data_IF_220756715112
#
_entry.id   IF_220756715112
#
_cell.length_a   1.000
_cell.length_b   1.000
_cell.length_c   1.000
_cell.angle_alpha   90.00
_cell.angle_beta   90.00
_cell.angle_gamma   90.00
#
_symmetry.space_group_name_H-M   'P 1'
#
loop_
_entity.id
_entity.type
_entity.pdbx_description
1 polymer ?
#
# COMPACT_ATOMS: atom_id res chain seq x y z
N UNK A 1 4.32 51.29 -20.37
CA UNK A 1 2.89 50.62 -19.16
C UNK A 1 3.65 50.97 -17.92
N UNK A 2 2.46 52.09 -16.93
CA UNK A 2 3.24 51.92 -15.10
C UNK A 2 3.34 50.83 -14.33
N UNK A 3 4.14 51.12 -13.88
CA UNK A 3 4.97 49.98 -12.84
C UNK A 3 3.60 49.14 -12.39
N UNK A 4 3.11 49.66 -11.58
CA UNK A 4 1.59 49.39 -10.51
C UNK A 4 0.63 48.43 -11.73
N UNK A 5 0.60 49.16 -13.38
CA UNK A 5 -0.34 47.89 -14.18
C UNK A 5 1.01 46.56 -13.89
N UNK A 6 2.03 46.78 -14.53
CA UNK A 6 2.83 45.36 -14.38
C UNK A 6 3.17 44.29 -13.24
N UNK A 7 3.03 45.20 -12.03
CA UNK A 7 2.68 44.40 -11.01
C UNK A 7 1.62 43.72 -10.79
N UNK A 8 0.25 44.17 -10.68
CA UNK A 8 -1.16 43.98 -11.20
C UNK A 8 -1.37 43.07 -12.41
N UNK A 9 -0.46 42.76 -13.32
CA UNK A 9 -0.78 41.53 -14.06
C UNK A 9 0.18 40.59 -13.70
N UNK A 10 1.27 40.89 -13.24
CA UNK A 10 2.45 39.51 -12.57
C UNK A 10 1.48 39.29 -11.42
N UNK A 11 0.77 39.60 -10.40
CA UNK A 11 -0.36 39.16 -9.16
C UNK A 11 -1.14 38.26 -10.08
N UNK A 12 -1.84 38.95 -10.92
CA UNK A 12 -2.73 38.44 -11.19
C UNK A 12 -2.42 36.57 -12.23
N UNK A 13 -1.28 37.02 -12.61
CA UNK A 13 -0.87 35.43 -13.43
C UNK A 13 -0.27 34.78 -11.90
N UNK A 14 0.25 34.92 -11.14
CA UNK A 14 0.69 34.37 -10.43
C UNK A 14 -0.22 33.79 -9.67
N UNK A 15 -1.58 34.26 -9.06
CA UNK A 15 -3.20 33.79 -8.97
C UNK A 15 -3.41 33.08 -9.62
N UNK A 16 -3.53 33.33 -10.80
CA UNK A 16 -4.25 32.43 -12.10
C UNK A 16 -3.32 31.41 -11.97
N UNK A 17 -1.69 31.35 -11.67
CA UNK A 17 -1.37 29.98 -11.86
C UNK A 17 -1.29 29.70 -10.68
N UNK A 18 -1.90 29.60 -9.43
CA UNK A 18 -2.42 29.01 -8.08
C UNK A 18 -3.61 28.18 -8.27
N UNK A 19 -4.96 29.19 -9.16
CA UNK A 19 -5.94 28.69 -9.60
C UNK A 19 -6.24 27.59 -10.20
N UNK A 20 -5.15 27.31 -11.09
CA UNK A 20 -4.56 26.39 -12.41
C UNK A 20 -4.18 24.98 -11.77
N UNK A 21 -3.86 25.02 -10.39
CA UNK A 21 -3.59 23.85 -9.74
C UNK A 21 -5.44 23.55 -9.59
N UNK A 22 -5.49 23.40 -10.53
CA UNK A 22 -6.60 22.16 -10.27
C UNK A 22 -6.26 20.69 -9.75
N UNK A 23 -5.46 20.84 -8.12
CA UNK A 23 -5.60 18.93 -7.39
C UNK A 23 -7.17 18.70 -8.46
N UNK A 24 -7.00 17.70 -9.09
CA UNK A 24 -7.93 17.08 -9.22
C UNK A 24 -7.98 16.19 -7.97
N UNK A 25 -9.13 16.69 -7.18
CA UNK A 25 -8.99 15.50 -5.76
C UNK A 25 -9.75 14.78 -6.10
N UNK A 26 -8.74 13.15 -6.29
CA UNK A 26 -9.57 12.13 -6.35
C UNK A 26 -10.28 11.87 -4.71
N UNK A 27 -11.63 11.66 -4.79
CA UNK A 27 -12.20 11.48 -3.58
C UNK A 27 -12.10 10.15 -3.10
N UNK A 28 -11.79 9.90 -1.61
CA UNK A 28 -12.32 9.16 -1.04
C UNK A 28 -13.59 8.44 -1.38
N UNK A 29 -13.67 7.27 -1.15
CA UNK A 29 -15.04 6.51 -1.51
C UNK A 29 -15.90 7.16 -0.97
N UNK A 30 -16.79 7.97 -1.39
CA UNK A 30 -17.72 8.52 -1.22
C UNK A 30 -19.19 8.21 -1.04
N UNK A 31 -19.39 7.15 -1.55
CA UNK A 31 -20.23 5.82 -1.58
C UNK A 31 -19.97 4.06 -1.02
N UNK A 32 -20.44 3.80 0.06
CA UNK A 32 -20.67 2.42 -0.02
C UNK A 32 -21.93 1.78 0.15
N UNK A 33 -21.88 0.67 -0.80
CA UNK A 33 -23.04 -0.14 -1.21
C UNK A 33 -22.93 -1.57 -0.60
N UNK A 34 -23.55 -1.81 0.02
CA UNK A 34 -23.89 -3.48 0.46
C UNK A 34 -25.09 -4.01 -0.48
N UNK A 35 -24.14 -5.69 -0.71
CA UNK A 35 -24.96 -6.19 -1.55
C UNK A 35 -24.66 -7.68 -0.93
N UNK A 36 -25.33 -8.38 -0.08
CA UNK A 36 -25.13 -9.40 0.53
C UNK A 36 -24.49 -9.14 1.64
N UNK A 37 -22.94 -10.06 2.15
CA UNK A 37 -22.61 -9.59 2.91
C UNK A 37 -21.40 -8.99 3.08
N UNK A 38 -21.02 -8.45 1.32
CA UNK A 38 -20.14 -7.27 0.77
C UNK A 38 -20.52 -6.19 0.91
N UNK A 39 -19.78 -5.18 1.66
CA UNK A 39 -19.39 -3.73 0.95
C UNK A 39 -18.79 -3.30 -0.19
N UNK A 40 -19.43 -2.38 -1.24
CA UNK A 40 -18.66 -2.30 -2.12
C UNK A 40 -18.14 -0.49 -2.58
N UNK A 41 -17.30 -0.17 -2.63
CA UNK A 41 -17.19 1.15 -2.72
C UNK A 41 -17.62 1.92 -4.13
N UNK A 42 -17.55 3.02 -4.60
CA UNK A 42 -17.50 3.89 -5.66
C UNK A 42 -17.07 3.02 -7.22
N UNK A 43 -15.93 2.52 -7.16
CA UNK A 43 -15.65 1.89 -8.28
C UNK A 43 -15.35 0.45 -8.15
N UNK A 44 -16.62 -0.16 -7.55
CA UNK A 44 -17.37 -1.33 -7.75
C UNK A 44 -16.83 -2.13 -7.14
N UNK A 45 -15.68 -2.21 -6.14
CA UNK A 45 -14.62 -3.12 -5.34
C UNK A 45 -15.16 -3.33 -4.11
N UNK A 46 -15.09 -4.76 -3.33
CA UNK A 46 -15.33 -5.36 -2.46
C UNK A 46 -14.71 -4.85 -1.29
N UNK A 47 -14.72 -4.33 0.06
CA UNK A 47 -13.67 -3.53 1.17
C UNK A 47 -13.94 -4.67 1.57
N UNK A 48 -14.96 -5.84 1.49
CA UNK A 48 -14.93 -7.04 3.14
C UNK A 48 -14.40 -8.32 2.41
N UNK A 49 -13.61 -8.14 1.21
CA UNK A 49 -13.36 -9.14 0.36
C UNK A 49 -12.28 -8.99 -0.02
N UNK A 50 -10.81 -9.98 0.19
CA UNK A 50 -9.84 -9.65 -0.91
C UNK A 50 -9.61 -10.39 -1.98
N UNK A 51 -10.62 -11.58 -2.36
CA UNK A 51 -10.64 -12.53 -3.37
C UNK A 51 -11.51 -12.50 -4.51
N UNK A 52 -11.77 -12.88 -5.40
CA UNK A 52 -12.30 -12.39 -6.85
C UNK A 52 -12.26 -11.43 -7.95
N UNK A 53 -13.25 -11.21 -9.17
CA UNK A 53 -12.41 -10.01 -10.03
C UNK A 53 -12.85 -9.03 -9.11
N UNK A 54 -13.63 -8.88 -8.08
CA UNK A 54 -14.03 -7.17 -7.64
C UNK A 54 -13.24 -7.06 -5.70
N UNK A 55 -13.05 -8.17 -5.52
CA UNK A 55 -12.09 -8.11 -4.30
C UNK A 55 -10.97 -7.26 -4.66
N UNK A 56 -10.67 -6.60 -3.44
CA UNK A 56 -10.02 -5.60 -2.95
C UNK A 56 -8.50 -5.87 -3.37
N UNK A 57 -7.99 -7.43 -3.57
CA UNK A 57 -7.00 -7.73 -4.14
C UNK A 57 -7.02 -8.59 -4.75
N UNK A 58 -8.41 -8.73 -5.55
CA UNK A 58 -8.30 -9.68 -6.70
C UNK A 58 -7.49 -11.02 -6.72
N UNK A 59 -7.54 -11.58 -5.51
CA UNK A 59 -6.90 -12.54 -5.49
C UNK A 59 -7.75 -13.93 -6.24
N UNK A 60 -6.90 -14.63 -7.12
CA UNK A 60 -7.31 -16.18 -7.54
C UNK A 60 -6.49 -16.96 -7.60
N UNK A 61 -7.24 -17.64 -7.92
CA UNK A 61 -6.12 -19.35 -8.94
C UNK A 61 -5.02 -19.19 -9.38
N UNK A 62 -5.13 -17.71 -10.24
CA UNK A 62 -3.80 -17.64 -11.40
C UNK A 62 -2.57 -16.45 -10.49
N UNK A 63 -3.49 -15.99 -9.49
CA UNK A 63 -2.61 -14.48 -8.86
C UNK A 63 -3.46 -13.68 -8.15
N UNK A 64 -2.34 -12.29 -8.07
CA UNK A 64 -3.36 -11.43 -7.27
C UNK A 64 -3.04 -10.08 -7.97
N UNK A 65 -3.82 -9.15 -7.50
CA UNK A 65 -3.72 -7.80 -8.24
C UNK A 65 -4.31 -7.02 -7.24
N UNK A 66 -3.48 -5.96 -5.92
CA UNK A 66 -3.86 -5.07 -5.57
C UNK A 66 -4.86 -3.81 -5.89
N UNK A 67 -5.76 -3.77 -6.25
CA UNK A 67 -6.57 -3.14 -7.08
C UNK A 67 -7.10 -1.88 -6.06
N UNK A 68 -7.21 -2.17 -4.55
CA UNK A 68 -7.27 -1.07 -3.62
C UNK A 68 -6.34 0.22 -3.47
N UNK A 69 -5.03 -0.42 -4.19
CA UNK A 69 -3.70 0.17 -3.93
C UNK A 69 -4.25 1.34 -5.15
N UNK A 70 -4.69 0.92 -6.88
CA UNK A 70 -4.87 1.61 -7.46
C UNK A 70 -5.83 2.71 -7.76
N UNK A 71 -6.80 2.88 -6.50
CA UNK A 71 -7.85 3.53 -6.45
C UNK A 71 -7.06 5.14 -6.13
N UNK A 72 -5.77 5.03 -5.51
CA UNK A 72 -4.79 6.17 -5.24
C UNK A 72 -3.36 6.29 -6.02
N UNK A 73 -3.24 6.15 -7.11
CA UNK A 73 -2.47 5.49 -7.93
C UNK A 73 -3.27 6.35 -9.63
N UNK A 74 -1.93 6.92 -10.73
CA UNK A 74 -2.24 6.88 -11.70
C UNK A 74 -3.58 8.28 -11.96
N UNK A 75 -4.45 7.98 -13.01
CA UNK A 75 -5.48 8.69 -13.23
C UNK A 75 -6.15 8.91 -11.54
N UNK A 76 -5.92 7.86 -10.40
CA UNK A 76 -6.76 8.56 -9.29
C UNK A 76 -5.91 8.66 -7.96
N UNK A 77 -4.74 9.76 -8.55
CA UNK A 77 -3.35 9.58 -7.59
C UNK A 77 -3.98 11.51 -6.78
N UNK A 78 -4.08 11.03 -5.81
CA UNK A 78 -4.40 12.17 -4.83
C UNK A 78 -3.62 12.49 -3.09
N UNK A 79 -4.08 12.52 -2.01
CA UNK A 79 -3.41 13.48 -0.87
C UNK A 79 -2.08 12.17 -0.73
N UNK A 80 -2.30 10.63 -0.30
CA UNK A 80 -1.32 9.84 -0.61
C UNK A 80 -0.19 9.54 -1.02
N UNK A 81 -0.24 9.95 -2.53
CA UNK A 81 0.37 10.21 -3.71
C UNK A 81 1.25 11.53 -3.29
N UNK A 82 0.71 12.37 -3.50
CA UNK A 82 1.44 13.81 -3.14
C UNK A 82 1.96 13.79 -1.55
N UNK A 83 1.62 13.29 -0.60
CA UNK A 83 2.28 13.11 0.36
C UNK A 83 4.11 12.33 0.24
N UNK A 84 3.81 11.26 -0.90
CA UNK A 84 5.09 10.88 -1.56
C UNK A 84 6.01 11.46 -2.04
N UNK A 85 5.42 12.55 -2.78
CA UNK A 85 5.99 13.54 -3.86
C UNK A 85 6.75 14.79 -2.50
N UNK A 86 5.65 15.05 -1.73
CA UNK A 86 6.59 16.24 -0.85
C UNK A 86 7.75 15.07 0.25
N UNK A 87 7.42 14.50 0.41
CA UNK A 87 9.13 13.53 1.04
C UNK A 87 10.11 13.54 0.30
N UNK A 88 9.78 13.39 -0.91
CA UNK A 88 10.77 13.70 -2.38
C UNK A 88 11.05 14.63 -2.08
N UNK A 89 9.98 15.56 -1.85
CA UNK A 89 11.48 17.06 -2.02
C UNK A 89 11.63 17.31 -0.64
N UNK A 90 11.35 16.93 0.37
CA UNK A 90 11.75 16.76 1.33
C UNK A 90 13.44 16.14 1.72
N UNK A 91 13.42 15.02 1.26
CA UNK A 91 14.18 14.04 1.70
C UNK A 91 15.31 13.55 0.16
N UNK A 92 16.52 14.40 0.00
CA UNK A 92 16.91 14.17 -1.39
C UNK A 92 17.50 12.82 -1.59
N UNK A 93 18.25 12.19 -0.05
CA UNK A 93 18.68 11.48 -0.04
C UNK A 93 17.47 9.88 -0.27
N UNK A 94 17.79 9.10 -1.16
CA UNK A 94 17.09 8.04 -1.54
C UNK A 94 16.91 6.87 -0.30
N UNK A 95 17.90 6.62 0.64
CA UNK A 95 17.89 5.30 1.33
C UNK A 95 17.33 6.44 2.69
N UNK A 96 17.17 7.47 3.22
CA UNK A 96 16.78 8.42 4.01
C UNK A 96 15.22 8.80 3.82
N UNK A 97 14.85 8.74 2.48
CA UNK A 97 13.74 9.36 2.34
C UNK A 97 12.64 8.03 2.60
N UNK A 98 13.44 6.72 1.81
CA UNK A 98 12.88 5.39 1.88
C UNK A 98 12.29 5.60 3.76
N UNK A 99 13.52 5.24 4.60
CA UNK A 99 13.00 5.11 5.94
C UNK A 99 12.13 6.12 6.28
N UNK A 100 11.93 7.70 5.97
CA UNK A 100 11.36 8.78 6.12
C UNK A 100 10.17 8.36 5.77
N UNK A 101 9.56 7.48 5.26
CA UNK A 101 8.16 7.56 4.32
C UNK A 101 7.98 6.30 5.21
N UNK A 102 8.84 5.27 5.99
CA UNK A 102 8.24 3.86 6.31
C UNK A 102 8.05 4.34 7.53
N UNK A 103 8.82 5.60 8.10
CA UNK A 103 8.30 5.66 9.70
C UNK A 103 7.02 6.58 9.54
N UNK A 104 7.08 7.37 8.84
CA UNK A 104 5.58 8.21 8.95
C UNK A 104 4.70 7.16 8.92
N UNK A 105 4.41 6.10 7.82
CA UNK A 105 3.10 5.43 7.91
C UNK A 105 3.29 4.81 8.96
N UNK A 106 4.09 3.41 9.55
CA UNK A 106 4.44 3.11 11.16
C UNK A 106 3.85 4.06 12.48
N UNK A 107 4.47 5.33 12.19
CA UNK A 107 4.35 5.80 13.27
C UNK A 107 2.65 6.97 13.26
N UNK A 108 2.26 6.79 12.52
CA UNK A 108 0.69 7.29 12.15
C UNK A 108 -0.66 6.47 11.91
N UNK A 109 -0.20 4.99 11.58
CA UNK A 109 -1.01 4.28 11.52
C UNK A 109 -0.95 3.30 13.08
N UNK A 110 -2.36 3.46 13.52
CA UNK A 110 -2.69 2.87 14.33
C UNK A 110 -2.75 1.09 14.41
N UNK A 111 -1.97 0.23 14.32
CA UNK A 111 -2.71 -1.05 14.36
C UNK A 111 -3.91 -1.52 15.31
N UNK A 112 -4.79 -1.69 14.17
CA UNK A 112 -6.33 -1.35 14.39
C UNK A 112 -7.46 -2.91 13.89
N UNK A 113 -7.48 -4.07 14.29
CA UNK A 113 -8.01 -4.84 13.67
C UNK A 113 -9.87 -4.35 13.18
N UNK A 114 -9.90 -4.74 11.58
CA UNK A 114 -11.17 -4.77 11.35
C UNK A 114 -12.78 -4.62 11.80
N UNK A 115 -12.58 -5.85 12.57
CA UNK A 115 -13.92 -6.36 13.31
C UNK A 115 -14.07 -4.68 14.53
N UNK A 116 -13.11 -4.62 15.18
CA UNK A 116 -12.94 -3.20 16.02
C UNK A 116 -13.60 -1.43 15.70
N UNK A 117 -13.34 -1.44 14.18
CA UNK A 117 -13.06 0.09 13.42
C UNK A 117 -14.50 -0.21 12.84
N UNK A 118 -14.79 -1.25 11.69
CA UNK A 118 -15.86 -1.37 10.81
C UNK A 118 -16.90 -2.20 10.88
N UNK A 119 -16.73 -2.90 12.15
CA UNK A 119 -17.57 -3.93 12.53
C UNK A 119 -17.70 -5.25 11.47
N UNK A 120 -16.59 -5.66 10.40
CA UNK A 120 -16.67 -6.54 9.47
C UNK A 120 -15.39 -7.49 9.91
N UNK A 121 -15.54 -8.89 9.51
CA UNK A 121 -13.97 -10.10 9.73
C UNK A 121 -12.95 -8.96 9.23
N UNK A 122 -13.49 -8.21 7.92
CA UNK A 122 -12.06 -7.47 6.86
C UNK A 122 -12.84 -6.31 6.52
N UNK A 123 -12.21 -5.18 6.28
CA UNK A 123 -12.53 -3.93 5.77
C UNK A 123 -11.17 -3.45 5.90
N UNK A 124 -10.79 -3.52 3.86
CA UNK A 124 -9.66 -3.05 3.29
C UNK A 124 -10.08 -1.16 3.11
N UNK A 125 -8.97 0.04 3.54
CA UNK A 125 -9.11 1.23 3.43
C UNK A 125 -8.19 1.37 1.93
N UNK A 126 -8.64 2.28 1.53
CA UNK A 126 -7.34 2.94 0.00
C UNK A 126 -6.44 4.08 0.93
N UNK A 127 -5.46 4.42 0.50
CA UNK A 127 -4.38 4.82 0.90
C UNK A 127 -4.91 6.24 1.11
N UNK A 128 -5.82 6.67 0.52
CA UNK A 128 -6.52 8.60 0.39
C UNK A 128 -7.13 8.51 1.72
N UNK A 129 -7.80 7.47 1.87
CA UNK A 129 -8.58 7.25 3.01
C UNK A 129 -7.95 7.49 4.69
N UNK A 130 -6.55 6.82 4.33
CA UNK A 130 -5.88 6.86 5.47
C UNK A 130 -4.69 7.91 5.51
N UNK A 131 -4.31 8.36 4.30
CA UNK A 131 -3.98 9.77 4.46
C UNK A 131 -4.50 11.30 4.52
N UNK A 132 -5.98 10.89 4.53
CA UNK A 132 -7.15 12.00 4.72
C UNK A 132 -7.27 11.91 6.67
N UNK A 133 -7.47 10.46 7.04
CA UNK A 133 -7.37 10.91 8.25
C UNK A 133 -6.08 11.39 9.07
N UNK A 134 -4.85 10.83 8.66
CA UNK A 134 -3.59 11.41 9.09
C UNK A 134 -3.55 13.09 9.59
N UNK A 135 -3.96 13.31 8.00
CA UNK A 135 -3.97 14.95 7.60
C UNK A 135 -5.01 15.58 8.49
N UNK A 136 -5.94 14.75 9.26
CA UNK A 136 -7.06 15.42 9.77
C UNK A 136 -7.21 15.59 10.93
N UNK A 137 -6.24 14.55 11.75
CA UNK A 137 -6.44 14.02 13.26
C UNK A 137 -4.79 13.68 13.53
N UNK A 138 -3.84 13.47 12.80
CA UNK A 138 -2.47 13.54 12.56
C UNK A 138 -1.99 11.70 13.30
N UNK A 139 -3.23 10.90 12.62
CA UNK A 139 -3.10 9.36 12.86
C UNK A 139 -4.26 8.41 12.42
N UNK A 140 -4.05 7.72 12.17
CA UNK A 140 -5.19 6.64 10.85
C UNK A 140 -5.06 5.44 11.98
N UNK A 141 -6.60 4.69 11.95
CA UNK A 141 -6.46 3.46 12.60
C UNK A 141 -6.88 2.70 11.39
N UNK A 142 -6.12 1.62 11.33
CA UNK A 142 -5.43 0.43 10.02
C UNK A 142 -5.21 -0.86 10.20
N UNK A 143 -5.10 -2.08 9.94
CA UNK A 143 -4.48 -2.96 9.61
C UNK A 143 -3.37 -3.38 8.71
N UNK A 144 -2.92 -4.38 8.87
CA UNK A 144 -2.02 -4.74 7.99
C UNK A 144 -1.69 -4.60 6.58
N UNK A 145 -3.17 -4.48 5.95
CA UNK A 145 -3.71 -4.24 4.80
C UNK A 145 -3.81 -2.79 4.24
N UNK A 146 -4.33 -1.84 5.04
CA UNK A 146 -4.34 -0.70 5.13
C UNK A 146 -2.80 0.11 5.37
N UNK A 147 -1.76 -0.31 6.14
CA UNK A 147 -0.81 0.45 6.29
C UNK A 147 0.15 -0.13 4.92
N UNK A 148 0.14 -1.36 4.28
CA UNK A 148 0.80 -1.75 3.23
C UNK A 148 0.21 -0.51 2.06
N UNK A 149 -0.99 -0.84 1.91
CA UNK A 149 -1.78 0.16 0.79
C UNK A 149 -0.81 1.53 0.61
N UNK A 150 -1.18 2.06 1.71
CA UNK A 150 -0.30 3.38 2.36
C UNK A 150 0.54 3.81 1.95
N UNK A 151 1.58 2.62 2.09
CA UNK A 151 3.42 2.71 2.21
C UNK A 151 3.05 2.55 0.63
N UNK A 152 2.93 1.35 -0.16
CA UNK A 152 3.24 1.71 -1.35
C UNK A 152 3.12 2.71 -2.43
N UNK A 153 1.83 3.10 -2.27
CA UNK A 153 1.24 4.39 -2.88
C UNK A 153 2.11 5.79 -2.87
N UNK A 154 2.46 5.75 -1.16
CA UNK A 154 3.20 6.65 -0.83
C UNK A 154 5.00 6.63 -1.53
N UNK A 155 5.54 5.32 -1.31
CA UNK A 155 6.75 4.80 -2.34
C UNK A 155 6.74 5.49 -4.16
N UNK A 156 5.43 5.04 -4.39
CA UNK A 156 4.99 5.34 -5.64
C UNK A 156 5.61 6.38 -6.11
N UNK A 157 4.55 7.78 -5.28
CA UNK A 157 4.64 9.33 -5.22
C UNK A 157 6.04 9.94 -5.16
N UNK A 158 6.92 9.18 -3.97
CA UNK A 158 8.31 9.47 -3.80
C UNK A 158 9.05 8.97 -4.73
N UNK A 159 8.48 8.25 -5.48
CA UNK A 159 9.59 7.67 -7.30
C UNK A 159 10.08 6.55 -6.80
N UNK A 160 9.99 5.60 -6.07
CA UNK A 160 10.42 4.36 -5.81
C UNK A 160 9.19 3.46 -6.74
N UNK A 161 9.92 2.23 -7.04
CA UNK A 161 9.69 1.31 -6.90
C UNK A 161 8.63 0.53 -5.76
N UNK A 162 7.69 -0.10 -5.88
CA UNK A 162 6.71 -0.74 -4.73
C UNK A 162 6.00 -1.52 -5.26
N UNK A 163 5.93 -2.50 -4.42
CA UNK A 163 5.19 -3.88 -4.51
C UNK A 163 4.53 -4.34 -2.98
N UNK A 164 2.95 -4.89 -3.30
CA UNK A 164 2.32 -5.56 -1.82
C UNK A 164 2.99 -7.15 -1.69
N UNK A 165 3.10 -7.59 -1.10
CA UNK A 165 3.79 -8.90 -1.07
C UNK A 165 2.70 -9.42 0.36
N UNK A 166 2.42 -10.78 -0.06
CA UNK A 166 0.88 -11.51 0.85
C UNK A 166 2.10 -12.69 1.17
N UNK A 167 1.65 -12.76 2.23
CA UNK A 167 2.17 -14.16 3.20
C UNK A 167 0.69 -14.49 4.02
N UNK A 168 0.78 -16.24 4.71
CA UNK A 168 -0.24 -16.44 5.26
C UNK A 168 -0.81 -15.94 5.94
N UNK A 169 -1.93 -15.14 6.09
CA UNK A 169 -2.46 -14.23 7.16
C UNK A 169 -1.64 -12.80 7.24
N UNK A 170 -0.96 -12.74 6.09
CA UNK A 170 -0.36 -11.43 6.35
C UNK A 170 -0.32 -10.53 5.43
N UNK A 171 0.00 -9.54 5.11
CA UNK A 171 0.51 -8.83 3.82
C UNK A 171 1.35 -7.84 4.31
N UNK A 172 2.57 -6.95 3.39
CA UNK A 172 3.64 -6.21 3.91
C UNK A 172 3.82 -5.56 2.43
N UNK A 173 3.87 -4.04 2.83
CA UNK A 173 4.82 -3.19 1.60
C UNK A 173 6.12 -3.63 1.42
N UNK A 174 6.71 -4.27 0.15
CA UNK A 174 8.07 -3.69 -0.55
C UNK A 174 8.31 -2.65 -1.32
N UNK A 175 9.43 -2.29 -1.21
CA UNK A 175 10.43 -0.86 -1.72
C UNK A 175 11.46 -1.70 -2.62
N UNK A 176 11.64 -1.22 -3.52
CA UNK A 176 12.79 -1.56 -4.46
C UNK A 176 14.20 -0.14 -4.09
N UNK A 177 14.74 -0.91 -3.37
CA UNK A 177 15.73 0.40 -2.58
C UNK A 177 17.64 -1.00 -3.05
N UNK A 178 18.16 -1.16 -3.67
CA UNK A 178 19.05 -2.11 -3.49
C UNK A 178 20.64 -1.37 -3.30
N UNK A 179 20.75 -0.57 -2.67
CA UNK A 179 21.52 0.32 -2.06
C UNK A 179 21.12 0.10 -0.63
N UNK A 180 19.62 0.30 0.29
CA UNK A 180 20.13 -0.22 1.40
C UNK A 180 20.89 -1.58 2.23
N UNK A 181 21.01 -1.03 2.83
CA UNK A 181 21.90 -2.60 4.10
C UNK A 181 21.72 -2.63 5.63
N UNK A 182 20.56 -2.01 6.08
CA UNK A 182 20.29 -2.05 7.36
C UNK A 182 19.16 -3.39 7.90
N UNK A 183 18.71 -3.93 6.22
CA UNK A 183 17.80 -5.28 6.44
C UNK A 183 18.02 -6.49 5.38
N UNK A 184 17.39 -7.31 5.47
CA UNK A 184 17.59 -8.44 4.54
C UNK A 184 16.89 -7.49 2.81
N UNK A 185 18.01 -7.99 2.30
CA UNK A 185 17.54 -7.77 0.64
C UNK A 185 16.59 -9.32 0.04
N UNK A 186 15.49 -8.84 -0.53
CA UNK A 186 14.87 -9.79 -1.27
C UNK A 186 15.03 -9.87 -3.05
N UNK A 187 14.78 -11.04 -3.45
CA UNK A 187 14.85 -11.18 -4.30
C UNK A 187 13.36 -11.50 -5.31
N UNK A 188 12.92 -10.67 -5.75
CA UNK A 188 11.49 -10.34 -6.40
C UNK A 188 11.22 -10.66 -8.14
N UNK A 189 11.19 -11.92 -9.22
CA UNK A 189 11.22 -12.07 -10.01
C UNK A 189 12.59 -12.28 -10.47
N UNK A 190 13.52 -12.45 -9.69
CA UNK A 190 15.17 -12.73 -10.28
C UNK A 190 15.86 -11.01 -10.07
N UNK A 191 15.19 -10.51 -9.51
CA UNK A 191 15.89 -8.96 -9.51
C UNK A 191 16.19 -8.72 -7.99
N UNK A 192 17.61 -8.68 -7.23
CA UNK A 192 17.83 -8.25 -5.98
C UNK A 192 17.75 -6.48 -5.41
N UNK A 193 17.45 -6.68 -4.51
CA UNK A 193 17.20 -5.19 -3.47
C UNK A 193 15.72 -4.63 -3.22
N UNK A 194 15.06 -5.67 -3.25
CA UNK A 194 13.71 -5.59 -2.84
C UNK A 194 13.83 -5.74 -1.26
N UNK A 195 12.96 -4.28 -0.63
CA UNK A 195 13.24 -4.18 1.13
C UNK A 195 11.94 -4.76 1.46
N UNK A 196 11.30 -5.58 2.26
CA UNK A 196 10.24 -5.53 3.44
C UNK A 196 9.90 -4.59 4.20
N UNK A 197 8.83 -4.04 4.23
CA UNK A 197 8.43 -2.96 4.94
C UNK A 197 6.89 -2.94 5.64
N UNK A 198 7.45 -3.55 6.98
CA UNK A 198 6.21 -3.90 7.99
C UNK A 198 5.78 -3.00 8.81
N UNK A 199 4.81 -1.84 8.47
CA UNK A 199 4.81 -1.12 9.32
C UNK A 199 3.59 -1.16 10.81
N UNK A 200 3.05 -2.05 10.56
CA UNK A 200 2.24 -2.71 11.96
C UNK A 200 3.23 -2.38 13.24
N UNK A 201 4.10 -2.83 13.08
CA UNK A 201 4.77 -3.16 14.57
C UNK A 201 5.42 -1.41 14.74
N UNK A 202 5.14 -0.77 15.65
CA UNK A 202 5.60 0.22 16.21
C UNK A 202 6.97 0.74 16.86
N UNK A 203 7.55 -0.68 16.65
CA UNK A 203 9.26 -0.50 16.79
C UNK A 203 10.05 -1.58 15.58
N UNK A 204 9.53 -2.03 14.60
CA UNK A 204 10.09 -2.41 13.43
C UNK A 204 11.35 -1.44 12.66
N UNK A 205 11.87 -1.67 12.46
CA UNK A 205 12.59 -0.60 11.15
C UNK A 205 12.86 -1.50 10.01
N UNK A 206 12.80 -0.43 8.96
CA UNK A 206 12.57 -0.71 7.59
C UNK A 206 13.52 -1.61 7.26
N UNK A 207 12.95 -3.21 6.63
CA UNK A 207 13.67 -4.56 6.66
C UNK A 207 13.84 -5.31 7.00
N UNK A 208 12.95 -5.06 8.59
CA UNK A 208 12.37 -6.11 9.71
C UNK A 208 11.60 -6.91 8.61
N UNK A 209 11.62 -8.39 9.11
CA UNK A 209 10.72 -9.74 8.91
C UNK A 209 10.80 -10.12 10.01
N UNK A 210 9.43 -11.06 10.03
CA UNK A 210 9.25 -12.08 10.87
C UNK A 210 9.89 -12.84 10.55
N UNK A 211 10.35 -14.39 11.56
CA UNK A 211 11.05 -15.15 11.41
C UNK A 211 10.24 -16.32 10.30
N UNK A 212 8.87 -16.57 10.64
CA UNK A 212 8.18 -17.44 9.86
C UNK A 212 7.95 -16.99 8.16
N UNK A 213 8.51 -15.65 8.23
CA UNK A 213 8.22 -15.48 6.63
C UNK A 213 9.91 -15.35 5.72
N UNK A 214 10.67 -15.76 6.75
CA UNK A 214 12.46 -15.96 6.42
C UNK A 214 12.19 -17.47 5.79
N UNK A 215 12.69 -17.34 4.64
CA UNK A 215 12.53 -18.80 3.40
C UNK A 215 11.61 -19.40 3.17
N UNK A 216 10.12 -18.93 3.38
CA UNK A 216 8.78 -18.93 2.86
C UNK A 216 9.16 -18.27 1.37
N UNK A 217 8.54 -19.08 0.46
CA UNK A 217 8.24 -19.08 -0.58
C UNK A 217 6.62 -17.86 -0.55
N UNK A 218 6.85 -16.98 -0.61
CA UNK A 218 6.01 -15.62 -0.37
C UNK A 218 5.62 -15.12 -1.91
N UNK A 219 4.85 -14.33 -2.43
CA UNK A 219 4.22 -13.79 -3.44
C UNK A 219 4.08 -12.22 -3.23
N UNK A 220 4.60 -11.62 -4.62
CA UNK A 220 4.15 -10.41 -4.51
C UNK A 220 3.44 -9.81 -5.64
N UNK A 221 3.30 -8.76 -5.89
CA UNK A 221 2.54 -7.92 -6.92
C UNK A 221 3.66 -6.63 -6.85
N UNK A 222 4.05 -6.55 -7.57
CA UNK A 222 4.70 -4.97 -8.02
C UNK A 222 3.66 -3.74 -8.42
N UNK A 223 3.37 -2.75 -8.07
CA UNK A 223 2.90 -1.82 -8.34
C UNK A 223 2.90 -1.41 -9.33
N UNK A 224 2.29 -0.94 -10.41
CA UNK A 224 2.27 -0.25 -11.42
C UNK A 224 1.19 0.35 -11.93
N UNK A 225 1.34 1.72 -12.45
CA UNK A 225 0.13 2.32 -12.98
C UNK A 225 -0.83 1.65 -13.88
N UNK A 226 -2.62 1.62 -13.29
CA UNK A 226 -2.86 0.61 -14.35
C UNK A 226 -4.65 1.28 -13.64
N UNK A 227 -5.61 1.12 -14.78
CA UNK A 227 -6.77 1.28 -14.14
C UNK A 227 -7.38 0.42 -13.36
N UNK A 228 -8.75 1.10 -12.85
CA UNK A 228 -9.37 0.48 -11.29
C UNK A 228 -10.28 0.33 -12.16
N UNK A 229 -9.87 -1.74 -12.17
CA UNK A 229 -11.17 -2.56 -13.00
C UNK A 229 -11.38 -3.47 -12.21
N UNK A 230 -12.64 -4.25 -12.93
CA UNK A 230 -13.00 -5.35 -12.01
C UNK A 230 -11.79 -6.78 -12.84
N UNK A 231 -11.16 -7.46 -12.31
CA UNK A 231 -10.27 -8.01 -13.55
C UNK A 231 -9.90 -9.45 -12.35
N UNK A 232 -9.90 -10.79 -13.33
CA UNK A 232 -8.79 -11.63 -12.41
C UNK A 232 -7.61 -11.39 -13.09
N UNK A 233 -6.89 -11.74 -12.00
CA UNK A 233 -5.07 -11.72 -12.46
C UNK A 233 -5.07 -12.60 -13.32
N UNK A 234 -4.85 -12.15 -14.94
CA UNK A 234 -3.96 -13.25 -15.99
C UNK A 234 -2.67 -13.67 -15.59
N UNK A 235 -1.73 -13.13 -14.84
CA UNK A 235 -0.65 -13.34 -14.39
C UNK A 235 -0.30 -14.16 -12.90
N UNK A 236 0.85 -15.07 -12.96
CA UNK A 236 1.30 -15.48 -11.73
C UNK A 236 1.58 -14.19 -11.30
N UNK A 237 1.88 -14.32 -9.84
CA UNK A 237 2.02 -13.50 -9.04
C UNK A 237 4.02 -13.76 -8.89
N UNK A 238 4.24 -12.56 -8.36
CA UNK A 238 5.51 -12.99 -8.59
C UNK A 238 6.70 -13.51 -7.12
N UNK A 239 7.59 -14.72 -7.28
CA UNK A 239 7.60 -15.06 -6.11
C UNK A 239 9.05 -14.48 -5.60
N UNK A 240 8.85 -14.18 -4.01
CA UNK A 240 10.15 -13.96 -3.51
C UNK A 240 10.54 -14.48 -2.58
N UNK A 241 11.92 -14.66 -2.80
CA UNK A 241 13.31 -15.39 -1.78
C UNK A 241 13.74 -14.34 -1.06
N UNK A 242 14.11 -14.73 0.21
CA UNK A 242 15.17 -14.17 1.07
C UNK A 242 16.59 -14.31 0.78
N UNK A 243 17.40 -13.41 0.33
CA UNK A 243 18.67 -13.40 0.10
C UNK A 243 19.84 -14.21 0.39
N UNK A 244 19.61 -15.40 1.31
CA UNK A 244 20.69 -15.76 2.61
C UNK A 244 20.42 -17.38 2.24
N UNK A 245 21.70 -18.25 1.53
CA UNK A 245 22.07 -19.13 2.11
C UNK A 245 21.18 -20.33 2.40
N UNK A 246 21.21 -21.42 1.28
CA UNK A 246 21.15 -22.75 1.48
C UNK A 246 19.60 -23.77 1.38
N UNK A 247 19.36 -24.23 0.40
CA UNK A 247 18.55 -24.99 0.41
C UNK A 247 17.87 -25.49 1.73
N UNK A 248 16.60 -25.06 1.75
CA UNK A 248 15.56 -25.93 2.82
C UNK A 248 14.48 -26.13 1.11
N UNK A 249 14.24 -27.67 1.60
CA UNK A 249 13.00 -28.26 0.90
C UNK A 249 11.73 -27.41 1.23
N UNK A 250 11.72 -26.60 1.01
CA UNK A 250 9.93 -25.69 0.99
C UNK A 250 9.33 -26.49 0.06
N UNK A 251 8.16 -27.43 0.34
CA UNK A 251 7.35 -27.50 -0.70
C UNK A 251 6.79 -25.97 -0.94
N UNK A 252 6.42 -26.11 -2.07
CA UNK A 252 5.84 -25.28 -3.19
C UNK A 252 4.43 -25.14 -2.22
N UNK A 253 4.18 -24.02 -1.53
CA UNK A 253 2.85 -23.86 -1.69
C UNK A 253 2.02 -23.25 -2.26
N UNK A 254 1.35 -24.17 -2.91
CA UNK A 254 0.19 -23.51 -3.93
C UNK A 254 -0.65 -22.01 -3.88
N UNK A 255 -0.41 -21.43 -4.45
CA UNK A 255 -0.68 -19.85 -4.56
C UNK A 255 -2.13 -19.79 -3.59
N UNK A 256 -3.01 -20.86 -4.13
CA UNK A 256 -4.75 -21.36 -4.15
C UNK A 256 -4.64 -21.30 -2.10
N UNK A 257 -3.35 -21.69 -1.74
CA UNK A 257 -3.13 -21.45 0.02
C UNK A 257 -3.11 -20.78 0.38
N UNK A 258 -3.14 -19.54 -0.57
CA UNK A 258 -3.51 -18.46 0.50
C UNK A 258 -4.35 -17.29 0.77
N UNK A 259 -5.37 -17.69 -0.39
CA UNK A 259 -6.62 -17.61 -0.79
C UNK A 259 -7.39 -17.99 0.75
N UNK A 260 -7.34 -19.00 1.28
CA UNK A 260 -7.64 -19.42 2.36
C UNK A 260 -6.85 -19.19 3.35
N UNK A 261 -5.45 -18.49 3.75
CA UNK A 261 -5.07 -18.01 4.98
C UNK A 261 -5.50 -16.37 5.09
N UNK A 262 -5.75 -15.60 3.57
CA UNK A 262 -5.90 -13.91 3.95
C UNK A 262 -7.67 -14.04 4.23
N UNK A 263 -8.47 -15.08 4.10
CA UNK A 263 -9.77 -14.96 5.04
C UNK A 263 -9.62 -15.31 6.35
N UNK A 264 -8.26 -15.49 7.12
CA UNK A 264 -8.12 -15.99 8.80
C UNK A 264 -7.30 -14.70 9.12
N UNK A 265 -6.75 -13.27 7.99
CA UNK A 265 -5.89 -12.48 9.07
C UNK A 265 -6.37 -12.04 10.26
N UNK A 266 -8.21 -11.64 10.18
CA UNK A 266 -9.23 -11.33 11.41
C UNK A 266 -9.11 -12.28 12.61
N UNK A 267 -8.43 -13.64 12.49
CA UNK A 267 -8.23 -14.44 13.56
C UNK A 267 -7.48 -14.99 13.72
N UNK A 268 -6.38 -14.44 13.94
CA UNK A 268 -5.11 -14.91 14.67
C UNK A 268 -4.30 -13.73 15.23
N UNK A 269 -4.87 -12.46 15.45
CA UNK A 269 -4.57 -11.37 16.06
C UNK A 269 -5.26 -11.07 17.41
N UNK A 270 -6.75 -12.43 17.92
CA UNK A 270 -7.61 -12.54 18.60
C UNK A 270 -6.55 -12.42 19.84
N UNK A 271 -5.46 -13.10 19.87
CA UNK A 271 -5.12 -13.67 20.77
C UNK A 271 -4.10 -12.97 21.94
N UNK A 272 -3.87 -11.63 21.73
CA UNK A 272 -2.88 -10.30 22.08
C UNK A 272 -3.59 -9.20 22.67
N UNK A 273 -5.47 -9.14 23.13
CA UNK A 273 -5.64 -7.66 23.07
C UNK A 273 -6.53 -8.46 24.48
N UNK A 274 -6.43 -9.28 25.57
CA UNK A 274 -7.08 -9.29 26.77
C UNK A 274 -5.99 -9.03 27.74
#
# INVERSE_FOLDING_TARGET
>A
MNKMKLLLILVMVLVSGLAASNYAWATSSTGFRTVGDDIFDDWDISRTRAAGADGFYQISEKGFRPVIALESLGEEADIAYGMGEQMAGKYPDRVQRAEKIFYYVRDRVRYTPDIDQFQHDEFAQNADELADAITQNGFAHGDCEDSAVLLVVMYQGAGYRSAIAVAPGHTAAMVYLPEYKKGSAFKMNGEEGWVWAEATGGKNPLGWVAKEFINEELYAYEIKEERVTRAEPTEAPATIITGGGGGSASFPVPFFSIIFFLWFISRLFRRRAR
#
